data_IF_586500173252
#
_entry.id   IF_586500173252
#
_cell.length_a   1.000
_cell.length_b   1.000
_cell.length_c   1.000
_cell.angle_alpha   90.00
_cell.angle_beta   90.00
_cell.angle_gamma   90.00
#
_symmetry.space_group_name_H-M   'P 1'
#
loop_
_entity.id
_entity.type
_entity.pdbx_description
1 polymer ?
#
# COMPACT_ATOMS: atom_id res chain seq x y z
N UNK A 1 0.60 10.85 -0.11
CA UNK A 1 1.10 10.90 -1.21
C UNK A 1 1.75 12.87 -1.84
N UNK A 2 0.76 13.09 -1.08
CA UNK A 2 0.93 15.34 -1.89
C UNK A 2 2.07 16.01 -1.10
N UNK A 3 1.87 15.78 0.68
CA UNK A 3 3.22 16.30 0.89
C UNK A 3 4.14 15.50 0.72
N UNK A 4 4.92 14.82 0.10
CA UNK A 4 5.74 13.47 -0.27
C UNK A 4 6.20 13.67 -1.78
N UNK A 5 5.14 14.49 -2.51
CA UNK A 5 5.05 14.65 -4.21
C UNK A 5 6.47 15.01 -4.98
N UNK A 6 7.19 15.90 -4.39
CA UNK A 6 8.56 15.76 -4.70
C UNK A 6 9.82 14.78 -4.61
N UNK A 7 9.44 14.49 -2.89
CA UNK A 7 10.00 13.27 -3.17
C UNK A 7 10.51 12.17 -4.30
N UNK A 8 8.65 11.77 -4.34
CA UNK A 8 8.34 10.65 -5.06
C UNK A 8 8.81 11.18 -7.12
N UNK A 9 9.08 12.26 -7.32
CA UNK A 9 9.89 12.61 -8.77
C UNK A 9 10.87 12.84 -8.73
N UNK A 10 11.56 12.86 -7.05
CA UNK A 10 13.00 12.60 -7.02
C UNK A 10 13.19 11.59 -7.70
N UNK A 11 12.81 10.47 -6.76
CA UNK A 11 12.73 9.18 -6.67
C UNK A 11 11.93 8.22 -8.08
N UNK A 12 11.79 9.22 -9.33
CA UNK A 12 11.45 8.67 -10.29
C UNK A 12 9.86 7.72 -10.18
N UNK A 13 9.45 7.60 -9.41
CA UNK A 13 8.20 6.87 -8.81
C UNK A 13 6.85 7.74 -9.49
N UNK A 14 7.34 8.78 -9.59
CA UNK A 14 6.06 9.69 -10.27
C UNK A 14 6.87 10.50 -11.02
N UNK A 15 5.85 10.27 -12.68
CA UNK A 15 6.87 11.73 -13.69
C UNK A 15 5.41 12.44 -13.87
N UNK A 16 5.83 13.52 -13.09
CA UNK A 16 4.46 14.97 -13.31
C UNK A 16 4.02 14.97 -15.02
N UNK A 17 4.92 14.97 -15.79
CA UNK A 17 4.66 15.36 -17.34
C UNK A 17 4.05 14.30 -17.62
N UNK A 18 4.29 13.59 -17.59
CA UNK A 18 3.41 12.14 -18.20
C UNK A 18 2.02 12.39 -17.17
N UNK A 19 1.91 12.69 -15.88
CA UNK A 19 0.72 12.42 -15.32
C UNK A 19 -0.44 13.49 -15.76
N UNK A 20 0.13 14.70 -16.15
CA UNK A 20 -0.41 15.83 -16.74
C UNK A 20 -1.38 15.46 -18.01
N UNK A 21 -0.09 14.88 -18.91
CA UNK A 21 -0.89 14.48 -20.22
C UNK A 21 -2.05 13.75 -20.16
N UNK A 22 -2.04 12.95 -18.73
CA UNK A 22 -2.64 11.68 -18.82
C UNK A 22 -4.59 12.24 -18.65
N UNK A 23 -3.86 13.56 -17.37
CA UNK A 23 -5.10 14.40 -16.76
C UNK A 23 -5.86 15.05 -17.82
N UNK A 24 -5.19 15.49 -18.42
CA UNK A 24 -5.63 16.67 -19.32
C UNK A 24 -4.75 16.46 -20.90
N UNK A 25 -5.67 15.74 -21.38
CA UNK A 25 -4.93 15.44 -22.51
C UNK A 25 -5.26 16.21 -24.17
N UNK A 26 -5.98 17.13 -24.08
CA UNK A 26 -6.09 18.03 -24.90
C UNK A 26 -5.06 19.62 -24.15
N UNK A 27 -4.41 19.83 -23.43
CA UNK A 27 -3.76 20.89 -22.98
C UNK A 27 -2.22 20.64 -23.40
N UNK A 28 -1.74 21.57 -23.64
CA UNK A 28 -0.52 21.42 -23.62
C UNK A 28 0.35 21.34 -22.41
N UNK A 29 1.12 20.22 -22.10
CA UNK A 29 1.69 19.51 -20.80
C UNK A 29 2.77 20.05 -20.36
N UNK A 30 3.18 21.23 -19.50
CA UNK A 30 4.79 21.36 -19.14
C UNK A 30 5.92 20.25 -19.51
N UNK A 31 6.54 21.22 -20.15
CA UNK A 31 7.62 19.89 -20.18
C UNK A 31 9.03 20.36 -19.16
N UNK A 32 9.03 21.14 -18.57
CA UNK A 32 9.43 21.61 -16.86
C UNK A 32 8.73 20.63 -16.29
N UNK A 33 9.81 19.64 -15.51
CA UNK A 33 9.69 18.76 -14.49
C UNK A 33 9.28 19.61 -12.99
N UNK A 34 10.04 21.00 -12.78
CA UNK A 34 9.17 21.73 -11.41
C UNK A 34 7.67 22.37 -11.46
N UNK A 35 8.02 22.75 -12.98
CA UNK A 35 6.32 23.52 -13.33
C UNK A 35 5.32 22.10 -13.59
N UNK A 36 5.76 20.68 -14.01
CA UNK A 36 4.96 19.59 -14.07
C UNK A 36 4.21 19.57 -12.56
N UNK A 37 5.17 19.74 -11.35
CA UNK A 37 4.93 18.88 -9.96
C UNK A 37 4.22 20.39 -9.46
N UNK A 38 4.30 21.22 -9.42
CA UNK A 38 3.41 22.05 -8.99
C UNK A 38 1.98 22.46 -9.23
N UNK A 39 2.01 22.79 -10.93
CA UNK A 39 0.43 22.20 -11.43
C UNK A 39 0.08 20.47 -10.93
N UNK A 40 0.63 19.84 -11.19
CA UNK A 40 0.10 18.08 -10.14
C UNK A 40 -0.33 18.45 -9.04
N UNK A 41 0.50 18.79 -8.28
CA UNK A 41 0.56 19.41 -6.91
C UNK A 41 -1.27 19.95 -6.83
N UNK A 42 -1.54 21.37 -7.72
CA UNK A 42 -2.61 21.93 -7.65
C UNK A 42 -3.35 20.67 -7.76
N UNK A 43 -3.60 20.24 -9.28
CA UNK A 43 -4.52 19.33 -9.34
C UNK A 43 -4.87 18.80 -8.06
N UNK A 44 -4.27 17.64 -7.29
CA UNK A 44 -4.16 16.99 -6.59
C UNK A 44 -4.80 17.81 -5.35
N UNK A 45 -4.68 19.06 -5.09
CA UNK A 45 -5.06 19.73 -3.63
C UNK A 45 -6.85 19.91 -4.33
N UNK A 46 -6.98 20.00 -5.34
CA UNK A 46 -8.19 20.44 -5.92
C UNK A 46 -9.45 19.11 -5.67
N UNK A 47 -9.09 17.95 -6.24
CA UNK A 47 -9.31 17.26 -6.61
C UNK A 47 -9.43 16.40 -4.75
N UNK A 48 -8.78 16.91 -3.63
CA UNK A 48 -8.93 16.14 -2.39
C UNK A 48 -9.95 17.12 -1.69
N UNK A 49 -10.46 18.38 -1.79
CA UNK A 49 -11.56 19.39 -1.84
C UNK A 49 -12.60 19.28 -2.76
N UNK A 50 -12.79 18.96 -3.32
CA UNK A 50 -13.75 18.24 -4.23
C UNK A 50 -15.06 16.93 -3.79
N UNK A 51 -16.61 17.61 -3.96
CA UNK A 51 -17.64 16.91 -3.64
C UNK A 51 -17.69 15.63 -4.40
N UNK A 52 -17.69 14.67 -3.79
CA UNK A 52 -18.08 13.50 -4.61
C UNK A 52 -19.45 13.10 -4.69
N UNK A 53 -19.91 13.89 -4.99
CA UNK A 53 -21.16 13.99 -6.08
C UNK A 53 -20.75 15.11 -6.85
N UNK A 54 -19.75 15.41 -7.34
CA UNK A 54 -19.55 16.30 -8.67
C UNK A 54 -19.15 15.35 -9.35
N UNK A 55 -19.55 15.57 -10.77
CA UNK A 55 -19.27 15.09 -11.99
C UNK A 55 -17.61 15.15 -12.39
N UNK A 56 -16.98 14.38 -12.83
CA UNK A 56 -15.63 14.69 -13.03
C UNK A 56 -15.08 13.62 -14.37
N UNK A 57 -14.26 14.23 -15.48
CA UNK A 57 -13.69 13.21 -16.52
C UNK A 57 -13.52 12.18 -16.16
N UNK A 58 -13.35 10.74 -16.46
CA UNK A 58 -12.81 9.50 -16.13
C UNK A 58 -11.29 9.43 -15.92
N UNK A 59 -10.85 10.48 -16.71
CA UNK A 59 -9.06 10.67 -16.45
C UNK A 59 -8.54 11.25 -15.21
N UNK A 60 -9.58 11.96 -13.94
CA UNK A 60 -9.39 12.25 -12.72
C UNK A 60 -9.72 11.35 -11.60
N UNK A 61 -10.20 10.25 -12.15
CA UNK A 61 -10.55 9.17 -11.20
C UNK A 61 -9.17 8.69 -10.83
N UNK A 62 -8.74 8.04 -9.32
CA UNK A 62 -7.81 7.68 -8.72
C UNK A 62 -7.10 6.57 -9.49
N UNK A 63 -5.89 6.70 -9.95
CA UNK A 63 -5.10 5.91 -10.96
C UNK A 63 -3.87 5.39 -9.27
N UNK A 64 -3.04 4.52 -10.48
CA UNK A 64 -1.82 4.23 -9.42
C UNK A 64 -1.31 5.05 -8.72
N UNK A 65 -1.13 6.02 -8.39
CA UNK A 65 -0.67 7.29 -7.13
C UNK A 65 -1.60 7.32 -6.32
N UNK A 66 -2.78 6.99 -6.18
CA UNK A 66 -3.98 7.04 -5.10
C UNK A 66 -3.74 5.26 -4.47
N UNK A 67 -3.59 4.61 -5.33
CA UNK A 67 -3.10 3.13 -4.85
C UNK A 67 -1.77 2.44 -4.08
N UNK A 68 -1.03 3.22 -4.56
CA UNK A 68 0.42 3.00 -4.10
C UNK A 68 0.31 3.86 -2.43
N UNK A 69 -0.39 5.07 -2.66
CA UNK A 69 -0.39 6.04 -1.46
C UNK A 69 -1.19 5.07 -0.44
N UNK A 70 -2.58 4.41 -0.85
CA UNK A 70 -3.32 3.43 -0.11
C UNK A 70 -2.61 2.18 0.18
N UNK A 71 -1.53 1.74 -0.43
CA UNK A 71 -0.67 0.35 0.62
C UNK A 71 0.05 0.96 1.10
N UNK A 72 0.76 2.11 1.01
CA UNK A 72 1.63 2.70 2.16
C UNK A 72 1.03 2.83 3.56
N UNK A 73 -0.47 3.43 3.11
CA UNK A 73 -1.32 3.93 4.29
C UNK A 73 -1.93 2.63 5.12
N UNK A 74 -2.50 1.63 4.18
CA UNK A 74 -2.92 0.02 5.03
C UNK A 74 -1.69 -0.38 5.36
N UNK A 75 -0.25 -0.31 5.29
CA UNK A 75 0.60 -1.06 5.60
C UNK A 75 0.42 -2.54 5.30
N UNK A 76 -0.35 -2.61 4.55
CA UNK A 76 0.04 -4.22 3.27
C UNK A 76 0.23 -4.03 2.61
N UNK A 77 -0.21 -5.17 1.70
CA UNK A 77 -0.18 -4.79 0.30
C UNK A 77 -1.30 -4.93 -0.72
N UNK A 78 -1.79 -3.71 -1.79
CA UNK A 78 -2.62 -3.90 -1.87
C UNK A 78 -2.84 -4.46 -3.56
N UNK A 79 -3.69 -5.74 -3.73
CA UNK A 79 -4.17 -6.31 -4.99
C UNK A 79 -5.20 -5.56 -5.42
N UNK A 80 -5.46 -5.23 -6.75
CA UNK A 80 -6.36 -5.09 -7.57
C UNK A 80 -6.30 -5.63 -8.95
N UNK A 81 -7.60 -6.25 -8.80
CA UNK A 81 -8.07 -7.11 -10.02
C UNK A 81 -8.75 -6.63 -10.73
N UNK A 82 -7.91 -6.16 -12.31
CA UNK A 82 -8.34 -5.59 -12.83
C UNK A 82 -9.40 -5.94 -14.36
N UNK A 83 -10.23 -6.22 -13.52
CA UNK A 83 -11.01 -6.44 -15.66
C UNK A 83 -11.63 -5.77 -16.63
N UNK A 84 -11.17 -6.46 -17.61
CA UNK A 84 -11.18 -5.97 -18.76
C UNK A 84 -12.25 -5.82 -19.72
N UNK A 85 -12.36 -5.20 -20.75
CA UNK A 85 -14.16 -4.98 -21.34
C UNK A 85 -13.93 -6.51 -21.84
N UNK A 86 -13.50 -7.93 -21.89
CA UNK A 86 -13.72 -8.90 -22.19
C UNK A 86 -14.37 -9.86 -21.07
N UNK A 87 -14.16 -9.07 -19.83
CA UNK A 87 -13.89 -9.92 -18.44
C UNK A 87 -12.96 -10.98 -17.88
N UNK A 88 -11.78 -10.94 -18.81
CA UNK A 88 -10.88 -11.25 -17.86
C UNK A 88 -9.79 -10.60 -16.93
N UNK A 89 -9.65 -10.80 -15.87
CA UNK A 89 -9.26 -10.11 -14.82
C UNK A 89 -7.65 -10.48 -14.77
N UNK A 90 -6.63 -9.14 -14.99
CA UNK A 90 -5.79 -9.67 -14.30
C UNK A 90 -5.11 -8.50 -12.92
N UNK A 91 -4.22 -9.22 -12.72
CA UNK A 91 -4.01 -8.66 -11.18
C UNK A 91 -2.93 -7.56 -10.93
N UNK A 92 -2.70 -6.35 -10.50
CA UNK A 92 -1.95 -5.32 -9.77
C UNK A 92 -1.99 -5.53 -8.55
N UNK A 93 -0.41 -5.27 -8.21
CA UNK A 93 0.15 -5.03 -7.34
C UNK A 93 0.53 -3.85 -6.52
N UNK A 94 0.05 -2.80 -5.33
CA UNK A 94 0.80 -2.22 -5.28
C UNK A 94 0.83 -2.17 -3.57
N UNK A 95 2.56 -1.80 -2.98
CA UNK A 95 3.06 -2.43 -1.79
C UNK A 95 4.26 -0.31 -1.67
N UNK A 96 5.09 -0.51 -0.86
CA UNK A 96 5.80 0.67 -0.72
C UNK A 96 7.14 -0.01 -0.04
N UNK A 97 8.14 0.75 -0.08
CA UNK A 97 9.57 0.36 0.09
C UNK A 97 10.25 1.98 0.40
N UNK A 98 11.52 1.54 0.99
CA UNK A 98 12.76 2.77 1.15
C UNK A 98 13.45 2.72 -0.13
N UNK A 99 13.21 4.15 -0.46
CA UNK A 99 14.46 4.56 -1.45
C UNK A 99 15.39 5.35 -0.81
N UNK A 100 16.44 5.33 -1.56
CA UNK A 100 17.41 6.29 -1.60
C UNK A 100 17.69 7.86 -2.27
N UNK A 101 17.22 8.74 -1.47
CA UNK A 101 17.50 10.21 -2.07
C UNK A 101 18.65 10.76 -2.62
N UNK A 102 18.75 11.58 -3.32
CA UNK A 102 20.17 12.28 -4.15
C UNK A 102 21.23 12.74 -3.45
N UNK A 103 20.18 13.51 -1.86
CA UNK A 103 21.03 13.81 -0.78
C UNK A 103 21.27 12.48 0.30
N UNK A 104 21.14 11.41 0.15
CA UNK A 104 21.44 10.11 1.09
C UNK A 104 20.34 10.11 1.93
N UNK A 105 19.38 10.50 1.89
CA UNK A 105 18.20 10.62 2.71
C UNK A 105 17.42 9.48 2.29
N UNK A 106 16.93 8.69 3.25
CA UNK A 106 16.09 7.66 3.24
C UNK A 106 14.37 7.70 3.19
N UNK A 107 13.40 7.77 1.74
CA UNK A 107 12.22 7.93 1.69
C UNK A 107 11.18 7.04 1.51
N UNK A 108 10.45 6.52 2.09
CA UNK A 108 9.87 5.81 2.31
C UNK A 108 8.00 5.79 0.86
N UNK A 109 8.23 5.54 -0.42
CA UNK A 109 6.85 5.80 -0.93
C UNK A 109 6.28 4.27 -1.46
N UNK A 110 5.35 4.56 -2.04
CA UNK A 110 4.23 3.25 -2.81
C UNK A 110 5.03 3.04 -3.79
N UNK A 111 4.58 1.91 -4.48
CA UNK A 111 5.46 1.60 -6.01
C UNK A 111 4.62 0.40 -5.85
N UNK A 112 4.52 -0.30 -7.33
CA UNK A 112 3.33 -1.20 -8.19
C UNK A 112 3.15 -0.71 -9.08
N UNK A 113 2.36 -2.05 -9.89
CA UNK A 113 2.17 -2.15 -11.30
C UNK A 113 1.19 -3.48 -11.47
N UNK A 114 1.24 -3.03 -12.70
CA UNK A 114 -0.01 -5.41 -13.03
C UNK A 114 1.37 -6.03 -12.78
N UNK A 115 1.09 -7.43 -12.53
CA UNK A 115 2.09 -8.49 -12.24
C UNK A 115 1.43 -9.58 -13.66
N UNK A 116 2.15 -10.41 -14.22
CA UNK A 116 1.70 -11.76 -14.99
C UNK A 116 0.83 -12.43 -13.79
N UNK A 117 0.35 -13.28 -14.83
CA UNK A 117 -0.87 -13.91 -14.22
C UNK A 117 0.17 -15.51 -13.00
N UNK A 118 0.94 -15.97 -13.75
CA UNK A 118 2.19 -16.67 -13.44
C UNK A 118 2.22 -16.52 -11.90
N UNK A 119 2.84 -15.72 -11.53
CA UNK A 119 3.15 -14.66 -10.26
C UNK A 119 2.53 -14.30 -9.45
N UNK A 120 0.86 -13.96 -10.00
CA UNK A 120 -0.09 -13.77 -9.24
C UNK A 120 -0.60 -14.49 -8.65
N UNK A 121 -0.72 -16.27 -9.14
CA UNK A 121 -1.59 -16.90 -9.07
C UNK A 121 -0.40 -18.29 -8.08
N UNK A 122 0.76 -17.90 -8.04
CA UNK A 122 1.59 -18.09 -6.83
C UNK A 122 1.79 -17.68 -5.60
N UNK A 123 1.65 -16.30 -5.75
CA UNK A 123 1.82 -14.95 -4.91
C UNK A 123 0.01 -15.37 -3.68
N UNK A 124 -0.97 -15.16 -4.64
CA UNK A 124 -2.29 -16.01 -4.15
C UNK A 124 -1.94 -16.99 -3.43
N UNK A 125 -1.18 -17.66 -3.74
CA UNK A 125 -1.41 -19.62 -3.61
C UNK A 125 -0.41 -19.48 -2.28
N UNK A 126 0.79 -18.71 -1.84
CA UNK A 126 1.59 -18.68 -0.63
C UNK A 126 0.62 -18.01 0.32
N UNK A 127 0.11 -16.79 0.21
CA UNK A 127 -0.69 -16.05 0.72
C UNK A 127 -1.75 -16.98 1.60
N UNK A 128 -2.19 -17.53 1.40
CA UNK A 128 -4.09 -18.99 1.53
C UNK A 128 -3.30 -19.91 2.19
N UNK A 129 -1.76 -20.41 1.82
CA UNK A 129 -1.15 -21.63 2.38
C UNK A 129 -1.19 -21.06 4.13
N UNK A 130 -1.00 -19.87 4.30
CA UNK A 130 -0.30 -19.11 5.27
C UNK A 130 -1.74 -18.54 5.77
N UNK A 131 -2.97 -18.63 5.55
CA UNK A 131 -3.68 -18.33 5.70
C UNK A 131 -4.08 -16.63 6.13
N UNK A 132 -3.38 -15.85 5.30
CA UNK A 132 -3.09 -14.44 5.00
C UNK A 132 -3.97 -13.81 3.72
N UNK A 133 -4.98 -12.89 4.19
CA UNK A 133 -5.81 -12.74 3.30
C UNK A 133 -5.41 -11.27 2.65
N UNK A 134 -5.10 -10.97 1.29
CA UNK A 134 -4.45 -9.64 1.73
C UNK A 134 -5.65 -8.53 1.08
N UNK A 135 -5.31 -7.58 1.03
CA UNK A 135 -6.11 -6.04 1.11
C UNK A 135 -6.69 -6.79 -1.12
N UNK A 136 -7.48 -6.39 -1.16
CA UNK A 136 -7.85 -6.59 -2.68
C UNK A 136 -9.10 -5.36 -2.66
N UNK A 137 -9.25 -5.19 -3.76
CA UNK A 137 -10.31 -4.64 -4.55
C UNK A 137 -10.38 -4.77 -6.35
N UNK A 138 -11.41 -4.52 -7.25
CA UNK A 138 -11.71 -4.63 -8.08
C UNK A 138 -11.47 -3.42 -9.08
N UNK A 139 -11.12 -3.19 -10.17
CA UNK A 139 -11.28 -2.01 -10.67
C UNK A 139 -12.31 -2.50 -12.18
N UNK A 140 -13.35 -2.16 -13.00
CA UNK A 140 -14.04 -2.50 -13.79
C UNK A 140 -13.80 -1.10 -14.90
N UNK A 141 -12.88 -1.60 -15.72
CA UNK A 141 -12.27 -0.13 -16.53
C UNK A 141 -13.54 0.06 -17.48
N UNK A 142 -14.82 -0.62 -17.57
CA UNK A 142 -15.70 -0.49 -18.62
C UNK A 142 -16.75 1.02 -17.75
N UNK A 143 -16.58 0.30 -16.19
CA UNK A 143 -17.27 1.49 -15.80
C UNK A 143 -16.65 2.50 -14.61
N UNK A 144 -15.04 2.53 -15.10
CA UNK A 144 -14.21 3.00 -14.67
C UNK A 144 -14.23 3.16 -12.62
N UNK A 145 -15.31 1.85 -12.63
CA UNK A 145 -15.17 2.18 -10.85
C UNK A 145 -14.50 1.23 -10.01
N UNK A 146 -14.02 1.24 -8.71
CA UNK A 146 -13.83 0.71 -7.85
C UNK A 146 -14.42 -0.34 -7.18
N UNK A 147 -14.20 -1.43 -6.76
CA UNK A 147 -15.33 -2.26 -5.91
C UNK A 147 -14.32 -2.85 -4.61
N UNK A 148 -15.12 -2.78 -3.44
CA UNK A 148 -14.51 -3.24 -2.41
C UNK A 148 -14.59 -5.15 -2.50
N UNK A 149 -14.00 -5.45 -1.92
CA UNK A 149 -14.22 -6.81 -2.03
C UNK A 149 -14.24 -7.79 -0.54
N UNK A 150 -15.52 -8.10 0.16
CA UNK A 150 -16.06 -8.56 1.04
C UNK A 150 -15.66 -10.41 0.84
N UNK A 151 -14.78 -10.56 1.55
CA UNK A 151 -14.10 -11.95 2.03
C UNK A 151 -14.90 -12.57 2.77
N UNK A 152 -15.94 -12.64 3.76
CA UNK A 152 -17.04 -13.06 4.54
C UNK A 152 -16.47 -13.42 5.54
N UNK A 153 -17.01 -14.53 6.51
CA UNK A 153 -16.56 -15.02 7.48
C UNK A 153 -15.05 -15.84 8.02
N UNK A 154 -14.36 -15.92 6.49
CA UNK A 154 -13.46 -16.69 6.67
C UNK A 154 -12.16 -15.65 7.01
N UNK A 155 -12.06 -14.24 6.19
CA UNK A 155 -11.01 -13.57 6.80
C UNK A 155 -10.86 -13.14 8.81
N UNK A 156 -12.28 -13.36 8.75
CA UNK A 156 -12.86 -13.31 10.51
C UNK A 156 -11.60 -14.40 11.24
N UNK A 157 -11.83 -15.61 10.77
CA UNK A 157 -11.26 -16.83 10.85
C UNK A 157 -9.89 -16.69 10.46
N UNK A 158 -9.56 -16.37 9.85
CA UNK A 158 -8.08 -16.06 9.59
C UNK A 158 -7.03 -15.03 10.44
N UNK A 159 -7.92 -14.01 10.31
CA UNK A 159 -7.16 -13.03 11.43
C UNK A 159 -7.28 -13.86 12.89
N UNK A 160 -8.24 -14.20 13.11
CA UNK A 160 -8.23 -14.91 14.46
C UNK A 160 -7.27 -16.11 15.05
N UNK A 161 -6.81 -16.90 14.27
CA UNK A 161 -5.81 -17.83 14.32
C UNK A 161 -4.42 -17.48 14.48
N UNK A 162 -3.83 -17.89 15.23
CA UNK A 162 -2.19 -17.32 15.81
C UNK A 162 -2.52 -15.87 16.69
N UNK A 163 -3.99 -15.14 16.72
CA UNK A 163 -4.01 -14.65 17.68
C UNK A 163 -5.25 -14.42 18.88
N UNK A 164 -4.52 -15.04 20.06
CA UNK A 164 -5.65 -15.61 21.00
C UNK A 164 -6.27 -14.51 21.72
N UNK A 165 -5.90 -13.11 21.62
CA UNK A 165 -6.54 -11.87 22.05
C UNK A 165 -7.84 -12.03 21.55
N UNK A 166 -7.85 -11.61 20.16
CA UNK A 166 -8.49 -11.11 19.01
C UNK A 166 -9.68 -12.04 19.08
N UNK A 167 -9.21 -13.54 19.07
CA UNK A 167 -10.03 -15.05 19.11
C UNK A 167 -11.13 -14.19 19.84
N UNK A 168 -10.63 -14.20 21.62
CA UNK A 168 -11.34 -14.18 22.18
C UNK A 168 -12.37 -13.04 22.39
N UNK A 169 -11.59 -11.29 22.10
CA UNK A 169 -12.66 -10.80 22.45
C UNK A 169 -13.63 -10.38 20.96
N UNK A 170 -13.43 -10.73 20.06
CA UNK A 170 -14.18 -10.68 19.01
C UNK A 170 -15.08 -11.85 18.37
N UNK A 171 -14.24 -12.87 18.48
CA UNK A 171 -14.77 -14.40 17.95
C UNK A 171 -15.87 -15.39 18.65
N UNK A 172 -15.50 -15.50 19.40
CA UNK A 172 -16.16 -16.49 20.35
C UNK A 172 -18.05 -16.74 20.05
N UNK A 173 -18.79 -16.24 19.23
CA UNK A 173 -20.12 -16.50 18.60
C UNK A 173 -19.89 -17.31 17.29
N UNK A 174 -18.71 -17.71 16.86
CA UNK A 174 -18.44 -18.27 15.82
C UNK A 174 -18.57 -19.95 15.93
N UNK A 175 -19.01 -20.72 15.11
CA UNK A 175 -19.42 -22.30 15.21
C UNK A 175 -17.74 -22.43 15.62
N UNK A 176 -16.57 -21.86 14.92
CA UNK A 176 -15.51 -22.38 14.16
C UNK A 176 -14.45 -22.25 15.28
N UNK A 177 -14.95 -21.16 16.61
CA UNK A 177 -14.23 -20.49 17.76
C UNK A 177 -13.02 -21.35 18.38
N UNK A 178 -14.13 -22.28 19.03
CA UNK A 178 -13.41 -23.61 19.93
C UNK A 178 -12.64 -24.61 18.79
N UNK A 179 -12.26 -24.58 17.96
CA UNK A 179 -11.38 -25.31 17.02
C UNK A 179 -10.17 -24.49 16.57
N UNK A 180 -10.60 -22.99 16.46
CA UNK A 180 -8.98 -22.35 16.40
C UNK A 180 -8.89 -22.01 17.69
N UNK A 181 -9.03 -22.16 18.83
CA UNK A 181 -8.77 -22.56 20.23
C UNK A 181 -7.57 -23.34 20.76
N UNK A 182 -8.74 -24.34 19.91
CA UNK A 182 -7.86 -26.13 20.53
C UNK A 182 -6.23 -26.04 19.23
N UNK A 183 -6.48 -25.46 18.01
CA UNK A 183 -5.53 -25.43 17.58
C UNK A 183 -4.37 -24.74 17.87
N UNK A 184 -4.75 -23.80 18.34
CA UNK A 184 -3.34 -22.93 19.22
C UNK A 184 -2.70 -23.68 20.11
N UNK A 185 -3.88 -24.18 21.30
CA UNK A 185 -3.14 -24.68 22.31
C UNK A 185 -2.35 -25.73 21.71
N UNK A 186 -2.74 -26.92 20.94
CA UNK A 186 -2.08 -27.88 20.53
C UNK A 186 -1.00 -27.33 20.11
N UNK A 187 -0.80 -26.14 19.00
CA UNK A 187 0.75 -25.92 18.42
C UNK A 187 1.47 -25.49 19.97
N UNK A 188 1.20 -24.37 20.53
CA UNK A 188 1.81 -24.11 21.80
C UNK A 188 2.48 -25.64 22.75
N UNK A 189 2.07 -26.50 22.68
CA UNK A 189 2.65 -27.28 23.15
C UNK A 189 3.85 -28.13 22.71
N UNK A 190 3.73 -27.76 21.23
CA UNK A 190 4.93 -28.03 20.37
C UNK A 190 6.13 -28.02 20.99
N UNK A 191 7.47 -28.40 20.76
CA UNK A 191 9.28 -28.25 21.03
C UNK A 191 9.51 -28.60 20.09
N UNK A 192 9.65 -29.08 18.91
CA UNK A 192 10.32 -28.57 17.91
C UNK A 192 10.54 -27.96 17.14
N UNK A 193 11.82 -28.13 16.85
CA UNK A 193 12.10 -26.31 16.08
C UNK A 193 11.88 -26.51 14.79
N UNK A 194 10.89 -25.69 14.20
CA UNK A 194 10.41 -25.36 12.73
C UNK A 194 10.52 -24.42 11.48
N UNK A 195 11.42 -24.85 10.64
CA UNK A 195 12.14 -23.69 9.92
C UNK A 195 10.89 -23.14 9.09
N UNK A 196 10.96 -21.87 9.14
CA UNK A 196 9.19 -21.18 8.77
C UNK A 196 9.97 -20.82 6.98
N UNK A 197 10.64 -20.82 6.35
CA UNK A 197 11.29 -21.22 5.36
C UNK A 197 10.30 -22.27 4.27
N UNK A 198 9.86 -23.31 5.28
CA UNK A 198 9.10 -24.84 4.55
C UNK A 198 7.83 -24.64 4.45
N UNK A 199 7.58 -24.64 3.02
CA UNK A 199 6.06 -24.58 2.41
C UNK A 199 5.46 -26.22 2.73
N UNK A 200 5.02 -26.60 3.83
CA UNK A 200 4.85 -27.76 3.47
C UNK A 200 3.35 -27.54 4.83
N UNK A 201 2.66 -28.82 4.98
CA UNK A 201 0.74 -28.46 5.65
C UNK A 201 1.41 -28.91 7.13
N UNK A 202 2.39 -29.72 7.80
CA UNK A 202 2.55 -29.17 8.93
C UNK A 202 3.00 -27.84 9.29
N UNK A 203 4.31 -27.45 8.86
CA UNK A 203 5.07 -26.25 9.35
C UNK A 203 3.79 -25.02 8.85
N UNK A 204 3.10 -25.21 8.07
CA UNK A 204 2.30 -23.90 7.79
C UNK A 204 1.30 -24.24 8.98
N UNK A 205 0.34 -25.47 9.47
CA UNK A 205 -0.27 -25.21 10.22
C UNK A 205 -0.09 -24.70 11.99
N UNK A 206 1.59 -25.07 11.84
CA UNK A 206 2.08 -24.69 13.37
C UNK A 206 2.60 -23.26 12.76
N UNK A 207 2.50 -22.21 11.75
CA UNK A 207 2.43 -21.03 11.62
C UNK A 207 1.10 -20.61 11.52
N UNK A 208 0.19 -20.90 11.31
CA UNK A 208 -1.13 -20.38 11.76
C UNK A 208 -1.88 -20.48 12.95
N UNK A 209 -1.26 -21.61 13.90
CA UNK A 209 -1.72 -21.76 15.28
C UNK A 209 -1.05 -21.13 16.03
N UNK A 210 0.54 -20.45 15.96
CA UNK A 210 1.32 -19.38 16.56
C UNK A 210 1.48 -18.70 16.11
N UNK A 211 1.60 -17.62 15.07
CA UNK A 211 1.83 -16.55 14.59
C UNK A 211 0.68 -15.87 14.37
N UNK A 212 0.41 -14.77 14.60
CA UNK A 212 -0.58 -13.81 14.08
C UNK A 212 -0.54 -13.19 12.76
N UNK A 213 -1.43 -12.71 12.00
CA UNK A 213 -1.73 -12.74 10.34
C UNK A 213 -0.61 -11.64 10.11
N UNK A 214 0.06 -10.70 10.65
CA UNK A 214 0.98 -10.11 10.30
C UNK A 214 1.88 -10.46 10.13
N UNK A 215 2.38 -11.23 11.19
CA UNK A 215 3.81 -11.90 11.34
C UNK A 215 3.92 -13.13 10.32
N UNK A 216 2.93 -13.86 10.13
CA UNK A 216 2.89 -15.02 8.67
C UNK A 216 2.59 -14.36 7.60
N UNK A 217 2.43 -12.64 7.56
CA UNK A 217 2.46 -11.64 6.04
C UNK A 217 4.18 -12.11 5.86
N UNK A 218 4.96 -11.32 6.97
CA UNK A 218 6.31 -11.40 6.67
C UNK A 218 6.86 -12.65 6.11
N UNK A 219 6.35 -14.26 6.95
CA UNK A 219 7.10 -15.24 6.46
C UNK A 219 6.50 -15.39 4.83
N UNK A 220 5.39 -15.04 4.38
CA UNK A 220 5.18 -15.62 3.34
C UNK A 220 6.20 -14.43 2.03
N UNK A 221 6.42 -13.15 2.63
CA UNK A 221 7.42 -12.37 2.00
C UNK A 221 8.49 -13.34 1.77
N UNK A 222 9.22 -13.63 3.09
CA UNK A 222 10.41 -13.81 2.99
C UNK A 222 10.88 -15.39 2.61
N UNK A 223 9.18 -16.60 2.15
CA UNK A 223 9.43 -17.59 1.45
C UNK A 223 9.18 -17.18 0.16
N UNK A 224 8.65 -15.66 -0.50
CA UNK A 224 8.62 -15.63 -1.52
C UNK A 224 9.84 -14.29 -2.05
N UNK A 225 11.09 -14.32 -1.51
CA UNK A 225 12.21 -13.56 -1.52
C UNK A 225 12.08 -12.10 -1.57
N UNK A 226 10.61 -11.05 -0.88
CA UNK A 226 10.34 -10.23 -1.25
C UNK A 226 10.50 -9.70 0.25
N UNK A 227 10.98 -8.10 0.19
CA UNK A 227 11.27 -7.15 1.20
C UNK A 227 9.95 -7.04 2.24
N UNK A 228 10.06 -7.34 3.53
CA UNK A 228 9.09 -7.51 4.25
C UNK A 228 8.46 -5.73 4.43
N UNK A 229 7.71 -5.57 4.61
CA UNK A 229 6.64 -4.06 4.57
C UNK A 229 7.00 -3.81 6.17
N UNK A 230 7.46 -2.49 5.96
CA UNK A 230 7.27 -2.06 7.71
C UNK A 230 5.84 -1.62 8.09
N UNK A 231 5.42 -2.31 9.67
CA UNK A 231 4.21 -2.24 9.89
C UNK A 231 3.92 -1.02 11.15
N UNK A 232 4.51 0.33 10.80
CA UNK A 232 4.48 1.12 11.76
C UNK A 232 3.67 1.96 10.91
N UNK A 233 2.29 2.57 11.86
CA UNK A 233 1.20 3.45 11.04
C UNK A 233 1.94 4.62 10.84
N UNK A 234 0.96 5.45 10.01
CA UNK A 234 1.28 6.68 9.68
C UNK A 234 0.79 7.36 10.04
N UNK A 235 0.79 8.80 10.77
CA UNK A 235 0.09 9.30 11.78
C UNK A 235 -0.11 10.80 10.28
N UNK A 236 -1.16 10.50 10.02
CA UNK A 236 -2.40 11.25 9.24
C UNK A 236 -2.30 12.50 9.57
N UNK A 237 -2.13 13.47 10.47
CA UNK A 237 -2.13 15.03 11.05
C UNK A 237 -0.82 15.09 10.79
N UNK A 238 0.30 14.92 11.09
CA UNK A 238 1.21 15.34 10.75
C UNK A 238 1.75 15.48 9.44
N UNK A 239 0.79 14.46 7.80
CA UNK A 239 1.26 14.87 6.72
C UNK A 239 0.18 15.94 6.36
N UNK A 240 -0.72 15.98 7.14
CA UNK A 240 -2.13 16.93 6.64
C UNK A 240 -1.36 18.28 7.56
N UNK A 241 -0.50 18.54 7.97
CA UNK A 241 0.20 19.83 8.73
C UNK A 241 0.96 20.50 7.86
N UNK A 242 1.91 19.66 7.03
CA UNK A 242 2.88 19.79 6.22
C UNK A 242 2.25 20.06 4.87
N UNK A 243 0.94 19.92 4.13
CA UNK A 243 0.47 20.28 2.97
C UNK A 243 1.04 21.76 2.66
N UNK A 244 0.54 23.38 3.35
CA UNK A 244 0.51 24.59 3.31
C UNK A 244 1.66 24.47 2.85
N UNK A 245 2.80 24.23 3.60
CA UNK A 245 4.56 24.55 3.50
C UNK A 245 4.89 23.50 1.87
N UNK A 246 4.64 22.72 1.58
CA UNK A 246 4.83 21.96 0.86
C UNK A 246 4.50 22.71 -0.42
N UNK A 247 2.88 23.20 -0.65
CA UNK A 247 2.73 23.52 -1.58
C UNK A 247 3.21 25.30 -2.20
N UNK A 248 3.30 25.90 -0.82
CA UNK A 248 4.27 27.29 -0.85
C UNK A 248 5.82 26.77 -1.74
N UNK A 249 6.97 25.95 -0.92
CA UNK A 249 8.14 25.39 -1.46
C UNK A 249 7.63 25.18 -3.02
N UNK A 250 6.73 24.60 -3.89
CA UNK A 250 6.94 23.95 -4.75
C UNK A 250 5.95 24.81 -5.62
N UNK A 251 5.09 25.65 -5.53
CA UNK A 251 5.52 27.33 -6.33
C UNK A 251 6.30 27.81 -6.27
N UNK A 252 7.46 28.42 -5.10
CA UNK A 252 8.40 28.85 -5.23
C UNK A 252 9.55 28.39 -6.37
N UNK A 253 9.71 26.82 -6.41
CA UNK A 253 10.42 26.40 -7.47
C UNK A 253 10.01 26.41 -8.94
N UNK A 254 8.63 26.58 -8.67
CA UNK A 254 8.07 26.20 -10.13
C UNK A 254 8.44 28.16 -10.89
N UNK A 255 8.57 28.96 -9.93
CA UNK A 255 8.20 30.42 -10.29
C UNK A 255 9.81 30.63 -10.16
N UNK A 256 11.13 30.33 -9.87
CA UNK A 256 12.25 30.62 -10.09
C UNK A 256 12.79 30.14 -11.20
N UNK A 257 13.35 31.18 -12.46
CA UNK A 257 13.51 30.63 -13.58
C UNK A 257 14.69 30.81 -13.42
N UNK A 258 15.49 29.31 -13.89
CA UNK A 258 16.93 29.08 -14.14
C UNK A 258 17.98 28.47 -12.63
N UNK A 259 19.16 28.10 -12.78
CA UNK A 259 20.01 28.63 -11.60
C UNK A 259 20.23 27.65 -10.22
N UNK A 260 19.02 26.53 -10.22
CA UNK A 260 19.57 25.85 -8.86
C UNK A 260 18.91 24.09 -9.32
N UNK A 261 19.95 22.84 -9.99
CA UNK A 261 19.93 22.06 -10.34
C UNK A 261 19.03 21.25 -9.29
N UNK A 262 19.31 21.17 -8.03
CA UNK A 262 18.60 20.92 -6.86
C UNK A 262 17.35 21.19 -6.40
N UNK A 263 16.68 20.40 -6.47
CA UNK A 263 15.59 20.45 -5.14
C UNK A 263 16.13 20.20 -4.38
N UNK A 264 15.85 21.61 -3.53
CA UNK A 264 16.25 21.40 -2.05
C UNK A 264 15.50 20.16 -1.68
N UNK A 265 15.61 19.07 -0.87
CA UNK A 265 15.19 17.86 0.03
C UNK A 265 13.92 18.41 0.62
N UNK A 266 12.83 17.73 0.46
CA UNK A 266 11.73 18.16 1.82
C UNK A 266 12.13 18.10 3.08
N UNK A 267 11.29 18.78 3.66
CA UNK A 267 12.14 18.60 5.45
C UNK A 267 11.82 17.06 5.31
N UNK A 268 12.80 16.85 6.50
CA UNK A 268 13.32 15.87 6.95
C UNK A 268 12.20 14.00 6.74
N UNK A 269 12.54 13.09 5.33
CA UNK A 269 12.23 11.91 5.05
C UNK A 269 11.46 11.50 6.26
N UNK A 270 9.84 11.19 6.18
CA UNK A 270 9.45 10.46 6.77
C UNK A 270 9.24 10.89 8.53
N UNK A 271 8.95 12.28 8.64
CA UNK A 271 8.19 13.45 9.87
C UNK A 271 6.76 12.29 10.18
N UNK A 272 6.27 11.46 9.26
CA UNK A 272 4.79 10.84 9.77
C UNK A 272 4.89 9.44 9.86
N UNK A 273 5.85 8.97 10.74
CA UNK A 273 5.52 7.87 10.98
C UNK A 273 5.30 7.83 12.81
N UNK A 274 4.12 7.25 13.51
CA UNK A 274 4.47 7.67 14.77
C UNK A 274 5.79 6.97 15.57
N UNK A 275 6.34 7.73 15.84
CA UNK A 275 7.64 6.99 16.92
C UNK A 275 6.52 6.17 18.28
N UNK A 276 6.45 4.65 18.06
CA UNK A 276 6.69 4.08 19.52
C UNK A 276 7.81 4.14 20.30
N UNK A 277 7.61 5.07 21.29
CA UNK A 277 8.19 5.02 22.58
C UNK A 277 7.87 3.77 23.35
N UNK A 278 9.15 2.94 23.00
CA UNK A 278 8.93 1.78 23.81
C UNK A 278 9.46 2.14 24.95
N UNK A 279 8.35 1.78 26.19
CA UNK A 279 8.67 0.95 27.29
C UNK A 279 8.67 -0.15 27.20
N UNK A 280 9.62 -0.55 27.94
CA UNK A 280 10.15 -1.72 28.28
C UNK A 280 9.03 -2.56 29.80
#
# INVERSE_FOLDING_TARGET
MMTNLANDVACKVVDPCRELRRLYPTQPAPTDIKVATAALYTHYAQERTRSVNTPIPSAFWAGPEVLRAMAQYLREPLFVLEVNQANDAHVQRYYYQDYTLPNGDVHETGCGGAMDDATAKSMLRAYAHLHVMPAMIVLKRSEAHFYGVRNGGIATRWHAEGDLSFAQDHCSSHEWFNEVIAHMECCATRTDEIDTLTDDADVNAFIIGTMERRVRLDVVHDRLMLPRLDNTPYDLDILADGLPAEAARLQRCANSDGDDESMPPAGPAAAGRAETTGRA
#
